data_IF_752990452849
#
_entry.id   IF_752990452849
#
_cell.length_a   1.000
_cell.length_b   1.000
_cell.length_c   1.000
_cell.angle_alpha   90.00
_cell.angle_beta   90.00
_cell.angle_gamma   90.00
#
_symmetry.space_group_name_H-M   'P 1'
#
loop_
_entity.id
_entity.type
_entity.pdbx_description
1 polymer ?
#
# COMPACT_ATOMS: atom_id res chain seq x y z
N UNK A 1 -7.91 1.61 -34.17
CA UNK A 1 -7.58 1.17 -35.39
C UNK A 1 -6.40 0.14 -34.88
N UNK A 2 -6.76 -0.71 -34.58
CA UNK A 2 -5.62 -2.18 -33.96
C UNK A 2 -4.76 -2.56 -35.53
N UNK A 3 -3.40 -1.96 -35.55
CA UNK A 3 -2.37 -1.77 -36.55
C UNK A 3 -2.06 -3.21 -36.16
N UNK A 4 -2.27 -4.30 -36.94
CA UNK A 4 -1.26 -5.65 -37.00
C UNK A 4 0.12 -5.28 -37.07
N UNK A 5 0.82 -6.30 -36.08
CA UNK A 5 2.19 -6.14 -35.99
C UNK A 5 3.09 -6.12 -37.10
N UNK A 6 4.01 -5.28 -37.31
CA UNK A 6 4.84 -5.12 -38.24
C UNK A 6 5.98 -6.60 -38.09
N UNK A 7 5.16 -7.56 -39.78
CA UNK A 7 6.00 -8.48 -40.31
C UNK A 7 7.51 -8.60 -39.93
N UNK A 8 8.56 -9.22 -38.75
CA UNK A 8 9.91 -9.30 -38.80
C UNK A 8 10.17 -10.92 -38.50
N UNK A 9 11.46 -11.16 -38.77
CA UNK A 9 11.99 -12.48 -38.37
C UNK A 9 12.20 -12.74 -36.81
N UNK A 10 12.19 -13.74 -36.54
CA UNK A 10 12.16 -14.53 -34.78
C UNK A 10 13.61 -14.17 -34.37
N UNK A 11 14.62 -13.98 -35.20
CA UNK A 11 15.92 -13.19 -34.64
C UNK A 11 15.78 -11.67 -34.41
N UNK A 12 14.98 -11.00 -35.50
CA UNK A 12 14.59 -9.23 -35.20
C UNK A 12 13.81 -9.32 -34.22
N UNK A 13 12.68 -10.40 -34.18
CA UNK A 13 11.86 -9.69 -32.56
C UNK A 13 12.70 -10.05 -31.30
N UNK A 14 13.51 -11.21 -31.02
CA UNK A 14 14.35 -11.79 -30.18
C UNK A 14 15.41 -10.67 -30.04
N UNK A 15 16.12 -9.32 -30.88
CA UNK A 15 16.63 -8.67 -30.98
C UNK A 15 15.74 -7.33 -29.77
N UNK A 16 14.79 -7.50 -30.37
CA UNK A 16 13.97 -6.57 -29.68
C UNK A 16 13.71 -6.72 -28.36
N UNK A 17 13.28 -7.86 -28.22
CA UNK A 17 13.39 -8.12 -26.80
C UNK A 17 14.31 -7.85 -25.69
N UNK A 18 15.70 -8.72 -25.92
CA UNK A 18 16.76 -8.73 -25.89
C UNK A 18 17.50 -6.90 -25.45
N UNK A 19 17.15 -6.33 -26.21
CA UNK A 19 17.68 -4.82 -26.39
C UNK A 19 16.66 -3.87 -25.31
N UNK A 20 15.00 -4.61 -25.00
CA UNK A 20 14.56 -3.69 -23.89
C UNK A 20 15.12 -4.04 -23.14
N UNK A 21 15.70 -5.23 -22.51
CA UNK A 21 15.89 -5.76 -21.04
C UNK A 21 17.00 -4.69 -20.63
N UNK A 22 18.18 -4.04 -21.49
CA UNK A 22 19.25 -3.01 -21.19
C UNK A 22 19.26 -1.67 -21.89
N UNK A 23 19.02 -2.18 -23.23
CA UNK A 23 18.82 -1.11 -24.14
C UNK A 23 20.82 -1.40 -24.64
N UNK A 24 21.55 -2.00 -24.34
CA UNK A 24 23.02 -2.57 -25.63
C UNK A 24 22.44 -3.43 -26.76
N UNK A 25 22.41 -2.53 -27.75
CA UNK A 25 21.81 -2.85 -28.56
C UNK A 25 23.29 -3.66 -29.34
N UNK A 26 24.28 -3.73 -28.89
CA UNK A 26 25.00 -4.83 -29.38
C UNK A 26 25.24 -5.96 -29.23
N UNK A 27 25.30 -6.15 -27.35
CA UNK A 27 24.72 -7.58 -26.87
C UNK A 27 23.42 -8.01 -26.97
N UNK A 28 22.31 -6.94 -27.52
CA UNK A 28 20.99 -7.29 -27.59
C UNK A 28 21.18 -8.65 -29.11
N UNK A 29 22.18 -7.78 -30.05
CA UNK A 29 22.57 -8.68 -31.35
C UNK A 29 23.21 -9.39 -30.96
N UNK A 30 24.38 -9.62 -30.31
CA UNK A 30 24.79 -11.36 -29.60
C UNK A 30 23.73 -11.72 -29.09
N UNK A 31 23.14 -11.73 -28.10
CA UNK A 31 21.58 -12.61 -27.53
C UNK A 31 20.85 -13.05 -28.31
N UNK A 32 20.22 -12.04 -29.54
CA UNK A 32 19.85 -12.63 -30.58
C UNK A 32 20.20 -13.95 -31.50
N UNK A 33 21.25 -13.90 -31.23
CA UNK A 33 21.85 -15.09 -32.36
C UNK A 33 22.43 -14.57 -33.55
N UNK A 34 22.02 -13.18 -34.01
CA UNK A 34 23.22 -13.17 -35.33
C UNK A 34 24.77 -13.22 -35.34
N UNK A 35 24.91 -13.94 -36.73
CA UNK A 35 26.41 -14.06 -36.41
C UNK A 35 27.34 -12.59 -36.79
N UNK A 36 28.15 -12.91 -35.84
CA UNK A 36 29.36 -11.96 -35.54
C UNK A 36 30.63 -12.11 -35.99
N UNK A 37 31.72 -11.41 -36.70
CA UNK A 37 32.83 -11.62 -37.03
C UNK A 37 33.77 -10.67 -36.28
N UNK A 38 32.89 -9.39 -35.61
CA UNK A 38 33.92 -8.92 -34.78
C UNK A 38 33.18 -8.14 -34.20
N UNK A 39 33.58 -7.35 -32.77
CA UNK A 39 32.71 -6.45 -32.14
C UNK A 39 32.19 -4.93 -32.66
N UNK A 40 32.99 -5.00 -33.27
CA UNK A 40 33.03 -3.29 -33.88
C UNK A 40 31.61 -3.86 -35.02
N UNK A 41 32.06 -4.58 -35.66
CA UNK A 41 30.50 -5.19 -36.94
C UNK A 41 29.23 -5.62 -35.97
N UNK A 42 29.24 -6.09 -35.13
CA UNK A 42 28.32 -5.71 -34.35
C UNK A 42 27.11 -4.74 -34.06
N UNK A 43 28.29 -4.21 -33.17
CA UNK A 43 27.41 -2.45 -32.93
C UNK A 43 27.12 -1.95 -34.22
N UNK A 44 28.17 -1.53 -35.21
CA UNK A 44 27.25 -1.43 -36.70
C UNK A 44 26.19 -1.92 -36.93
N UNK A 45 25.86 -3.36 -37.46
CA UNK A 45 24.51 -3.88 -37.57
C UNK A 45 23.63 -3.61 -36.46
N UNK A 46 24.03 -3.77 -35.09
CA UNK A 46 22.47 -3.56 -34.26
C UNK A 46 22.34 -1.75 -34.26
N UNK A 47 23.11 -1.11 -34.82
CA UNK A 47 22.15 0.33 -34.60
C UNK A 47 21.83 0.27 -36.22
N UNK A 48 22.21 -0.24 -36.88
CA UNK A 48 21.45 -0.41 -38.21
C UNK A 48 20.19 -0.54 -38.56
N UNK A 49 19.82 -2.02 -37.02
CA UNK A 49 18.52 -2.80 -37.22
C UNK A 49 17.66 -1.61 -36.15
N UNK A 50 18.39 -0.89 -35.33
CA UNK A 50 17.53 0.15 -34.87
C UNK A 50 16.97 1.10 -35.81
N UNK A 51 17.97 1.39 -36.85
CA UNK A 51 17.38 2.33 -37.54
C UNK A 51 16.13 1.99 -38.69
N UNK A 52 15.84 0.72 -38.70
CA UNK A 52 15.21 0.08 -39.39
C UNK A 52 13.30 -0.02 -38.67
N UNK A 53 12.93 0.85 -39.63
CA UNK A 53 11.33 1.55 -39.36
C UNK A 53 10.34 -0.07 -39.07
N UNK A 54 10.52 -0.99 -39.22
CA UNK A 54 9.77 -2.08 -38.66
C UNK A 54 10.08 -2.29 -37.51
N UNK A 55 11.20 -2.34 -37.02
CA UNK A 55 12.18 -2.69 -35.78
C UNK A 55 11.79 -1.56 -35.01
N UNK A 56 11.62 0.23 -35.58
CA UNK A 56 11.16 0.87 -34.39
C UNK A 56 9.67 0.36 -33.87
N UNK A 57 8.74 0.32 -35.24
CA UNK A 57 7.46 -0.02 -34.80
C UNK A 57 7.39 -0.86 -33.77
N UNK A 58 8.01 -1.99 -34.13
CA UNK A 58 7.56 -3.28 -33.11
C UNK A 58 8.20 -3.16 -31.90
N UNK A 59 9.29 -2.25 -31.59
CA UNK A 59 10.02 -1.84 -30.17
C UNK A 59 8.98 -0.93 -29.65
N UNK A 60 8.05 -0.02 -30.16
CA UNK A 60 6.95 0.49 -29.85
C UNK A 60 6.09 -0.22 -29.39
N UNK A 61 5.26 -1.49 -29.95
CA UNK A 61 4.52 -2.17 -29.84
C UNK A 61 4.85 -2.85 -28.76
N UNK A 62 5.72 -3.22 -28.56
CA UNK A 62 6.64 -4.09 -27.41
C UNK A 62 6.25 -3.38 -26.04
N UNK A 63 6.80 -2.32 -26.04
CA UNK A 63 7.16 -1.17 -24.68
C UNK A 63 5.63 -1.06 -24.70
N UNK A 64 4.59 -0.51 -25.57
CA UNK A 64 3.34 -0.24 -25.46
C UNK A 64 2.41 -2.06 -24.28
N UNK A 65 3.07 -3.05 -24.74
CA UNK A 65 2.71 -4.26 -24.22
C UNK A 65 3.58 -4.83 -22.94
N UNK A 66 4.53 -4.03 -22.94
CA UNK A 66 5.65 -4.10 -21.90
C UNK A 66 5.20 -3.25 -20.47
N UNK A 67 4.61 -2.06 -20.86
CA UNK A 67 4.48 -1.27 -20.05
C UNK A 67 5.74 -0.33 -20.31
N UNK A 68 6.35 -0.37 -21.30
CA UNK A 68 7.49 0.52 -21.72
C UNK A 68 8.49 0.89 -20.24
N UNK A 69 8.38 -0.45 -18.98
CA UNK A 69 9.77 -0.32 -17.82
C UNK A 69 10.89 -0.78 -18.49
N UNK A 70 12.14 0.30 -18.45
CA UNK A 70 13.37 -0.11 -18.03
C UNK A 70 13.50 -1.36 -16.76
N UNK A 71 14.46 -2.32 -17.14
CA UNK A 71 14.38 -3.80 -15.86
C UNK A 71 14.81 -2.88 -14.73
N UNK A 72 15.58 -1.56 -14.26
CA UNK A 72 15.71 -0.72 -13.25
C UNK A 72 14.51 -0.01 -12.57
N UNK A 73 13.71 0.74 -13.68
CA UNK A 73 12.54 0.99 -12.92
C UNK A 73 11.58 -0.59 -12.87
N UNK A 74 11.07 -1.09 -13.35
CA UNK A 74 10.54 -2.74 -12.71
C UNK A 74 11.24 -3.59 -11.72
N UNK A 75 12.93 -3.12 -11.63
CA UNK A 75 13.14 -3.35 -9.78
C UNK A 75 12.48 -2.45 -9.03
N UNK A 76 12.55 -1.17 -9.39
CA UNK A 76 12.46 -0.20 -8.59
C UNK A 76 11.07 -0.28 -8.09
N UNK A 77 9.81 -0.59 -9.30
CA UNK A 77 8.66 -1.33 -8.85
C UNK A 77 8.18 -2.50 -7.76
N UNK A 78 9.08 -3.27 -8.19
CA UNK A 78 9.31 -4.86 -7.41
C UNK A 78 9.75 -4.07 -6.10
N UNK A 79 10.41 -3.71 -5.89
CA UNK A 79 11.40 -3.10 -4.00
C UNK A 79 9.81 -2.59 -3.43
N UNK A 80 9.68 -1.40 -4.45
CA UNK A 80 8.72 -0.24 -3.71
C UNK A 80 7.38 -1.21 -3.30
N UNK A 81 6.81 -2.38 -3.96
CA UNK A 81 5.77 -3.34 -3.41
C UNK A 81 5.70 -3.82 -2.01
N UNK A 82 7.16 -3.92 -2.16
CA UNK A 82 7.88 -5.08 -0.78
C UNK A 82 7.62 -4.37 0.48
N UNK A 83 8.23 -3.08 0.26
CA UNK A 83 8.07 -2.41 1.53
C UNK A 83 7.31 -0.46 1.77
N UNK A 84 6.75 -0.42 0.80
CA UNK A 84 6.45 0.82 0.62
C UNK A 84 7.10 2.13 0.41
N UNK A 85 8.28 2.02 0.29
CA UNK A 85 9.47 3.14 0.59
C UNK A 85 9.99 3.37 -0.57
N UNK A 86 10.03 4.84 -1.35
CA UNK A 86 10.27 4.77 -2.51
C UNK A 86 12.04 5.07 -2.70
N UNK A 87 12.38 5.75 -1.60
CA UNK A 87 14.13 6.47 -1.54
C UNK A 87 14.57 5.05 -1.80
N UNK A 88 14.51 3.61 -0.80
CA UNK A 88 14.59 2.40 -0.31
C UNK A 88 14.50 1.65 -1.60
N UNK A 89 13.42 1.66 -2.47
CA UNK A 89 13.62 0.89 -3.32
C UNK A 89 13.93 1.46 -4.75
N UNK A 90 14.17 2.82 -5.26
CA UNK A 90 15.12 3.40 -5.56
C UNK A 90 16.93 3.18 -5.48
N UNK A 91 17.08 3.11 -4.05
CA UNK A 91 18.96 2.27 -3.62
C UNK A 91 18.72 0.98 -4.59
N UNK A 92 17.82 0.04 -3.85
CA UNK A 92 17.72 -1.60 -4.35
C UNK A 92 17.66 -1.44 -5.99
N UNK A 93 17.17 -1.04 -6.64
CA UNK A 93 16.88 -1.29 -8.28
C UNK A 93 17.86 -0.32 -8.62
N UNK A 94 18.95 -0.02 -8.30
CA UNK A 94 20.50 0.17 -8.22
C UNK A 94 20.65 1.80 -8.89
N UNK A 95 19.66 2.65 -9.03
CA UNK A 95 19.71 3.91 -8.80
C UNK A 95 20.63 4.75 -8.16
N UNK A 96 21.90 5.76 -8.64
CA UNK A 96 23.14 6.32 -7.94
C UNK A 96 22.23 7.17 -7.41
N UNK A 97 22.51 7.91 -5.95
CA UNK A 97 22.07 9.42 -5.87
C UNK A 97 23.25 9.80 -4.79
N UNK A 98 23.28 11.31 -5.01
CA UNK A 98 23.93 11.90 -3.72
C UNK A 98 24.15 12.07 -2.16
N UNK A 99 22.81 11.96 -2.04
CA UNK A 99 22.08 11.86 -0.84
C UNK A 99 20.61 11.26 -0.43
N UNK A 100 20.50 11.08 0.02
CA UNK A 100 18.56 10.85 0.50
C UNK A 100 17.39 11.65 0.20
N UNK A 101 17.85 12.95 0.33
CA UNK A 101 16.94 13.96 -0.66
C UNK A 101 16.91 13.78 -1.97
N UNK A 102 17.85 13.55 -2.38
CA UNK A 102 18.46 13.73 -4.12
C UNK A 102 17.51 12.46 -4.58
N UNK A 103 17.63 10.80 -3.52
CA UNK A 103 16.93 10.07 -4.05
C UNK A 103 15.51 9.79 -3.59
N UNK A 104 14.95 10.57 -2.81
CA UNK A 104 13.17 10.75 -2.38
C UNK A 104 13.07 11.37 -3.46
N UNK A 105 13.42 12.89 -4.08
CA UNK A 105 12.69 13.02 -4.97
C UNK A 105 12.69 12.94 -6.57
N UNK A 106 13.84 12.15 -6.68
CA UNK A 106 13.81 11.30 -7.74
C UNK A 106 12.72 10.31 -8.02
N UNK A 107 13.09 9.55 -6.67
CA UNK A 107 12.06 7.95 -6.46
C UNK A 107 10.59 8.69 -6.66
N UNK A 108 10.06 10.00 -6.35
CA UNK A 108 9.10 10.34 -6.03
C UNK A 108 8.88 10.69 -7.31
N UNK A 109 9.61 11.28 -8.00
CA UNK A 109 9.60 11.76 -9.70
C UNK A 109 9.12 9.96 -10.75
N UNK A 110 9.71 9.11 -9.92
CA UNK A 110 9.02 7.62 -10.90
C UNK A 110 7.96 7.45 -10.59
N UNK A 111 7.13 7.41 -9.56
CA UNK A 111 5.95 7.01 -8.73
C UNK A 111 5.38 7.94 -9.86
N UNK A 112 5.34 9.07 -10.34
CA UNK A 112 4.27 9.85 -11.24
C UNK A 112 4.63 9.26 -12.91
N UNK A 113 5.56 8.65 -13.35
CA UNK A 113 5.46 7.90 -14.76
C UNK A 113 4.75 7.45 -14.85
N UNK A 114 3.62 7.07 -15.83
CA UNK A 114 2.89 6.89 -16.74
C UNK A 114 2.72 5.48 -16.60
N UNK A 115 3.99 4.84 -17.38
CA UNK A 115 4.32 3.20 -16.57
C UNK A 115 4.50 2.73 -15.77
N UNK A 116 4.60 3.65 -14.77
CA UNK A 116 5.44 3.26 -13.26
C UNK A 116 3.94 3.03 -12.51
N UNK A 117 2.98 3.92 -12.93
CA UNK A 117 1.53 4.24 -12.04
C UNK A 117 1.07 2.70 -12.79
N UNK A 118 1.68 2.61 -13.67
CA UNK A 118 0.26 1.14 -14.68
C UNK A 118 0.68 0.32 -14.10
N UNK A 119 2.10 -0.36 -14.20
CA UNK A 119 3.00 -1.46 -13.57
C UNK A 119 2.32 -1.63 -12.35
N UNK A 120 2.50 -0.33 -11.03
CA UNK A 120 1.96 -0.70 -9.64
C UNK A 120 0.57 -1.15 -9.68
N UNK A 121 0.03 -0.28 -10.50
CA UNK A 121 -1.79 -0.70 -10.39
C UNK A 121 -1.92 -2.45 -10.61
N UNK A 122 -1.38 -2.42 -11.66
CA UNK A 122 -1.47 -4.08 -12.76
C UNK A 122 -0.96 -4.75 -11.59
N UNK A 123 0.09 -4.91 -11.18
CA UNK A 123 0.71 -5.90 -9.92
C UNK A 123 -0.17 -5.86 -8.11
N UNK A 124 -0.59 -4.40 -8.40
CA UNK A 124 -1.24 -4.65 -6.53
C UNK A 124 -2.90 -5.39 -6.88
N UNK A 125 -3.65 -4.83 -8.37
CA UNK A 125 -4.50 -5.94 -8.71
C UNK A 125 -4.25 -7.34 -8.41
N UNK A 126 -3.12 -7.76 -9.45
CA UNK A 126 -2.57 -9.38 -9.55
C UNK A 126 -2.54 -9.85 -8.05
N UNK A 127 -1.78 -9.18 -6.93
CA UNK A 127 -1.60 -9.25 -5.50
C UNK A 127 -3.06 -9.44 -4.73
N UNK A 128 -3.86 -8.75 -5.25
CA UNK A 128 -5.12 -8.54 -4.53
C UNK A 128 -5.99 -9.97 -4.71
N UNK A 129 -6.59 -10.14 -6.10
CA UNK A 129 -6.55 -11.42 -6.77
C UNK A 129 -6.26 -12.30 -6.25
N UNK A 130 -4.50 -12.79 -5.64
CA UNK A 130 -3.90 -14.03 -5.92
C UNK A 130 -4.87 -14.27 -4.48
N UNK A 131 -4.91 -13.35 -3.48
CA UNK A 131 -5.05 -13.64 -1.51
C UNK A 131 -6.72 -13.21 -1.84
N UNK A 132 -7.34 -12.99 -2.58
CA UNK A 132 -9.08 -12.78 -2.54
C UNK A 132 -9.41 -11.36 -2.03
N UNK A 133 -8.57 -9.97 -1.32
CA UNK A 133 -7.99 -9.34 -0.85
C UNK A 133 -9.40 -8.35 -1.87
N UNK A 134 -10.23 -8.59 -1.49
CA UNK A 134 -11.69 -7.37 -1.82
C UNK A 134 -11.71 -5.87 -0.83
N UNK A 135 -12.18 -5.12 -0.95
CA UNK A 135 -11.79 -3.81 -0.54
C UNK A 135 -13.06 -4.04 0.62
N UNK A 136 -14.22 -4.81 0.62
CA UNK A 136 -15.00 -4.93 2.02
C UNK A 136 -13.96 -5.82 3.08
N UNK A 137 -13.64 -6.77 2.23
CA UNK A 137 -12.21 -7.43 3.84
C UNK A 137 -11.53 -6.04 4.33
N UNK A 138 -11.04 -5.50 3.67
CA UNK A 138 -10.02 -4.39 4.06
C UNK A 138 -10.55 -3.26 4.83
N UNK A 139 -11.75 -3.21 4.59
CA UNK A 139 -12.28 -2.06 5.53
C UNK A 139 -13.05 -3.05 6.79
N UNK A 140 -13.34 -3.92 6.48
CA UNK A 140 -13.50 -4.52 7.86
C UNK A 140 -12.39 -4.85 8.44
N UNK A 141 -11.44 -5.22 8.06
CA UNK A 141 -10.19 -5.24 9.14
C UNK A 141 -9.86 -3.82 9.47
N UNK A 142 -9.78 -2.98 9.29
CA UNK A 142 -10.11 -1.66 9.42
C UNK A 142 -11.07 -1.25 10.26
N UNK A 143 -11.74 -1.49 10.60
CA UNK A 143 -13.10 -1.60 11.41
C UNK A 143 -13.05 -2.32 12.59
N UNK A 144 -12.52 -3.81 12.42
CA UNK A 144 -12.21 -4.71 13.71
C UNK A 144 -11.46 -3.83 14.63
N UNK A 145 -10.39 -3.46 14.23
CA UNK A 145 -8.99 -3.03 14.61
C UNK A 145 -9.41 -1.50 15.36
N UNK A 146 -10.04 -0.88 15.19
CA UNK A 146 -10.32 0.07 15.66
C UNK A 146 -11.42 -0.04 16.62
N UNK A 147 -12.18 -0.95 16.44
CA UNK A 147 -13.06 -0.82 17.36
C UNK A 147 -12.04 -2.03 18.95
N UNK A 148 -10.85 -1.92 18.68
CA UNK A 148 -10.36 -2.66 19.82
C UNK A 148 -9.97 -1.38 20.46
N UNK A 149 -10.64 -1.84 22.08
CA UNK A 149 -9.91 -1.41 23.20
C UNK A 149 -8.98 -1.78 24.27
N UNK A 150 -8.52 -1.11 24.92
CA UNK A 150 -7.15 -1.59 26.03
C UNK A 150 -7.67 -1.43 26.91
N UNK A 151 -9.12 -1.81 26.99
CA UNK A 151 -9.52 -2.84 28.12
C UNK A 151 -10.04 -3.92 27.49
N UNK A 152 -9.90 -4.35 26.31
CA UNK A 152 -10.10 -5.86 25.75
C UNK A 152 -8.58 -6.91 25.72
N UNK A 153 -8.03 -6.45 26.50
CA UNK A 153 -6.22 -7.08 26.25
C UNK A 153 -6.02 -6.61 28.07
N UNK A 154 -6.91 -5.35 28.85
CA UNK A 154 -6.00 -4.88 29.81
C UNK A 154 -7.30 -4.71 30.95
N UNK A 155 -7.12 -4.97 32.29
CA UNK A 155 -8.15 -4.19 33.33
C UNK A 155 -7.07 -3.16 33.98
N UNK A 156 -7.80 -1.92 34.24
CA UNK A 156 -7.35 -0.43 34.70
C UNK A 156 -7.76 -0.68 36.23
N UNK A 157 -6.92 -0.40 37.17
CA UNK A 157 -7.16 -0.65 38.61
C UNK A 157 -7.55 0.92 38.77
N UNK A 158 -8.12 1.18 39.95
CA UNK A 158 -8.80 2.30 40.18
C UNK A 158 -7.25 3.38 40.43
N UNK A 159 -6.38 3.09 40.94
CA UNK A 159 -5.05 4.32 41.01
C UNK A 159 -3.96 4.01 39.52
N UNK A 160 -4.44 3.70 38.13
CA UNK A 160 -4.35 3.45 36.94
C UNK A 160 -2.81 2.17 37.26
N UNK A 161 -3.24 0.98 38.23
CA UNK A 161 -2.69 -0.36 37.97
C UNK A 161 -2.85 -1.13 36.41
N UNK A 162 -2.10 -1.46 35.74
CA UNK A 162 -2.93 -1.95 34.59
C UNK A 162 -2.62 -4.12 34.90
N UNK A 163 -3.14 -4.50 34.51
CA UNK A 163 -3.13 -6.10 34.70
C UNK A 163 -3.52 -6.52 33.24
N UNK A 164 -2.97 -7.20 32.86
CA UNK A 164 -2.66 -8.23 31.19
C UNK A 164 -4.17 -9.16 31.60
N UNK A 165 -4.88 -9.40 30.97
CA UNK A 165 -5.85 -10.33 30.66
C UNK A 165 -4.99 -11.60 29.75
N UNK A 166 -5.81 -12.96 30.32
CA UNK A 166 -4.95 -13.98 29.51
C UNK A 166 -5.46 -13.66 27.80
N UNK A 167 -4.03 -13.16 27.41
CA UNK A 167 -4.37 -13.55 26.15
C UNK A 167 -4.55 -14.67 25.50
N UNK A 168 -4.72 -15.85 25.80
CA UNK A 168 -4.84 -16.88 25.08
C UNK A 168 -6.75 -16.65 25.23
N UNK A 169 -6.85 -16.05 26.00
CA UNK A 169 -8.63 -15.98 26.26
C UNK A 169 -8.96 -15.04 25.05
N UNK A 170 -8.18 -14.20 25.06
CA UNK A 170 -8.52 -12.75 24.54
C UNK A 170 -8.88 -12.75 22.79
N UNK A 171 -10.04 -12.52 22.18
CA UNK A 171 -9.99 -12.61 20.77
C UNK A 171 -8.31 -11.97 19.83
N UNK A 172 -8.00 -12.75 19.14
CA UNK A 172 -7.12 -13.24 18.10
C UNK A 172 -7.19 -11.29 17.98
N UNK A 173 -7.94 -10.86 17.12
CA UNK A 173 -8.04 -9.28 16.93
C UNK A 173 -7.72 -8.15 17.59
N UNK A 174 -7.79 -8.23 18.69
CA UNK A 174 -7.51 -7.61 20.29
C UNK A 174 -5.72 -7.85 20.37
N UNK A 175 -5.35 -9.42 20.58
CA UNK A 175 -3.85 -9.07 20.72
C UNK A 175 -3.00 -8.81 19.33
N UNK A 176 -3.82 -8.73 18.19
CA UNK A 176 -3.13 -8.29 17.31
C UNK A 176 -2.81 -6.92 16.69
N UNK A 177 -3.47 -6.04 18.09
CA UNK A 177 -3.94 -4.57 18.11
C UNK A 177 -2.61 -4.01 19.26
N UNK A 178 -2.03 -5.28 19.98
CA UNK A 178 -1.32 -4.57 21.05
C UNK A 178 0.35 -4.45 19.82
N UNK A 179 0.65 -2.98 20.08
CA UNK A 179 2.14 -2.78 19.96
C UNK A 179 3.24 -2.72 20.62
N UNK A 180 2.95 -2.78 21.98
CA UNK A 180 4.04 -3.22 23.01
C UNK A 180 3.20 -3.70 24.32
N UNK A 181 4.15 -4.79 24.52
CA UNK A 181 4.26 -4.87 26.22
C UNK A 181 5.35 -4.58 26.86
N UNK A 182 5.91 -3.94 27.99
CA UNK A 182 7.21 -4.25 28.72
C UNK A 182 6.66 -3.79 30.17
N UNK A 183 7.53 -4.75 31.06
CA UNK A 183 7.62 -4.44 32.79
C UNK A 183 9.02 -3.81 32.67
N UNK A 184 8.74 -3.07 33.82
CA UNK A 184 9.96 -2.25 34.36
C UNK A 184 10.06 -2.58 36.06
N UNK A 185 10.94 -2.80 36.67
CA UNK A 185 10.81 -2.88 37.88
C UNK A 185 11.60 -1.48 38.50
N UNK A 186 10.83 -1.32 39.76
CA UNK A 186 11.12 0.12 40.29
C UNK A 186 11.06 0.24 41.56
N UNK A 187 11.18 0.73 42.61
CA UNK A 187 11.56 0.46 44.14
C UNK A 187 9.98 0.13 44.86
N UNK A 188 9.17 0.94 43.91
CA UNK A 188 7.26 0.49 44.09
C UNK A 188 6.93 -0.79 43.65
N UNK A 189 7.49 -1.68 43.06
CA UNK A 189 7.19 -2.77 42.41
C UNK A 189 7.06 -2.82 40.76
N UNK A 190 6.75 -3.87 39.59
CA UNK A 190 6.90 -3.86 38.57
C UNK A 190 5.85 -2.87 37.78
N UNK A 191 6.39 -2.22 37.36
CA UNK A 191 5.15 -0.95 36.38
C UNK A 191 5.16 -1.25 35.12
N UNK A 192 3.76 -1.79 34.65
CA UNK A 192 3.51 -2.16 33.34
C UNK A 192 3.56 -1.34 32.39
N UNK A 193 3.71 -1.49 30.97
CA UNK A 193 3.12 -0.13 30.18
C UNK A 193 2.49 -1.35 28.88
N UNK A 194 1.52 -0.61 28.37
CA UNK A 194 0.83 -1.59 27.40
C UNK A 194 0.93 -0.04 26.24
N UNK A 195 1.07 -0.57 25.25
CA UNK A 195 0.91 0.23 24.33
C UNK A 195 -0.14 -0.04 22.78
N UNK A 196 -0.75 0.02 22.40
CA UNK A 196 -2.11 -0.30 21.23
C UNK A 196 -1.07 0.28 20.02
N UNK A 197 -1.20 -0.09 18.84
CA UNK A 197 -0.76 0.41 17.78
C UNK A 197 -1.17 1.30 17.32
N UNK A 198 0.04 2.30 15.96
CA UNK A 198 -1.15 3.56 16.06
C UNK A 198 -2.20 3.17 14.81
N UNK A 199 -3.08 3.48 14.73
CA UNK A 199 -4.16 3.42 14.09
C UNK A 199 -4.39 4.58 12.81
N UNK A 200 -3.40 6.05 13.17
CA UNK A 200 -4.20 7.01 11.88
C UNK A 200 -3.59 6.56 10.44
N UNK A 201 -2.57 5.88 9.90
CA UNK A 201 -2.54 5.74 8.84
C UNK A 201 -3.21 4.90 8.33
N UNK A 202 -4.13 3.68 8.61
CA UNK A 202 -5.14 3.13 8.24
C UNK A 202 -6.58 3.66 8.35
N UNK A 203 -6.84 4.70 9.45
CA UNK A 203 -7.84 5.66 9.06
C UNK A 203 -7.86 6.60 7.84
N UNK A 204 -6.84 7.20 7.90
CA UNK A 204 -6.10 8.05 6.84
C UNK A 204 -6.15 7.19 5.36
N UNK A 205 -6.32 6.50 5.19
CA UNK A 205 -6.09 5.41 3.82
C UNK A 205 -7.47 5.35 4.04
N UNK A 206 -8.47 4.36 4.36
CA UNK A 206 -9.92 4.82 4.40
C UNK A 206 -10.67 5.17 4.43
N UNK A 207 -10.62 6.65 5.34
CA UNK A 207 -11.23 7.66 4.70
C UNK A 207 -10.91 8.42 3.41
N UNK A 208 -9.42 8.63 3.10
CA UNK A 208 -9.22 8.98 1.65
C UNK A 208 -9.80 7.75 0.36
N UNK A 209 -9.94 6.70 0.96
CA UNK A 209 -10.62 5.48 0.15
C UNK A 209 -12.36 5.91 -0.54
N UNK A 210 -12.58 6.61 0.86
CA UNK A 210 -14.30 6.24 1.16
C UNK A 210 -14.27 7.68 0.77
N UNK A 211 -13.38 8.64 0.10
CA UNK A 211 -14.06 9.70 -0.44
C UNK A 211 -14.12 10.76 1.25
N UNK A 212 -13.69 10.33 1.89
CA UNK A 212 -14.69 11.14 3.21
C UNK A 212 -13.39 12.57 3.31
N UNK A 213 -12.35 12.11 3.27
CA UNK A 213 -11.51 13.74 3.19
C UNK A 213 -11.33 14.82 1.75
N UNK A 214 -12.12 14.17 1.00
CA UNK A 214 -12.18 14.83 -0.51
C UNK A 214 -13.36 16.10 -0.59
N UNK A 215 -14.13 15.93 0.60
CA UNK A 215 -14.90 17.08 0.59
C UNK A 215 -15.57 16.66 2.29
N UNK A 216 -15.16 18.57 2.65
CA UNK A 216 -15.23 18.50 4.08
C UNK A 216 -17.11 18.36 4.56
N UNK A 217 -18.10 19.09 3.31
CA UNK A 217 -19.33 18.67 3.84
C UNK A 217 -19.88 17.26 3.57
N UNK A 218 -19.59 16.61 3.06
CA UNK A 218 -18.99 14.87 3.07
C UNK A 218 -18.57 14.57 4.36
N UNK A 219 -17.23 14.62 4.99
CA UNK A 219 -17.36 14.27 6.27
C UNK A 219 -18.35 14.75 7.38
N UNK A 220 -18.47 16.08 6.91
CA UNK A 220 -19.52 16.56 8.06
C UNK A 220 -20.73 15.48 8.42
N UNK A 221 -21.22 15.29 7.72
CA UNK A 221 -22.49 13.90 6.91
C UNK A 221 -22.71 12.98 7.31
N UNK A 222 -21.25 12.21 7.16
CA UNK A 222 -20.83 10.98 7.75
C UNK A 222 -20.70 10.92 9.28
N UNK A 223 -19.84 12.17 9.69
CA UNK A 223 -19.75 12.07 11.28
C UNK A 223 -21.07 12.08 11.79
N UNK A 224 -22.52 12.90 11.08
CA UNK A 224 -23.87 13.29 11.93
C UNK A 224 -24.11 11.77 11.96
N UNK A 225 -24.25 10.83 10.95
CA UNK A 225 -24.95 10.14 10.17
C UNK A 225 -24.31 8.71 11.74
N UNK A 226 -23.01 8.70 12.34
CA UNK A 226 -22.71 8.06 13.73
C UNK A 226 -22.70 8.42 14.51
N UNK A 227 -23.52 9.65 15.20
CA UNK A 227 -23.26 10.86 16.04
C UNK A 227 -21.99 10.93 16.62
N UNK A 228 -20.94 11.53 15.75
CA UNK A 228 -20.30 12.69 15.76
C UNK A 228 -20.74 14.16 15.71
N UNK A 229 -20.54 15.15 16.71
CA UNK A 229 -20.46 16.63 15.93
C UNK A 229 -19.13 17.13 16.10
N UNK A 230 -19.08 18.37 15.18
CA UNK A 230 -17.91 18.46 14.78
C UNK A 230 -17.93 20.19 15.49
N UNK A 231 -17.06 20.53 16.19
CA UNK A 231 -16.81 21.52 17.07
C UNK A 231 -15.65 22.39 16.50
N UNK A 232 -15.54 23.61 15.81
CA UNK A 232 -14.54 24.62 15.56
C UNK A 232 -14.08 25.36 17.05
N UNK A 233 -12.70 25.32 16.60
CA UNK A 233 -11.94 25.95 18.23
C UNK A 233 -10.85 26.87 17.46
N UNK A 234 -9.88 27.13 17.93
CA UNK A 234 -8.76 28.36 18.07
C UNK A 234 -7.96 27.62 16.96
N UNK A 235 -7.25 26.38 17.17
CA UNK A 235 -6.62 25.09 16.88
C UNK A 235 -7.08 24.60 15.63
N UNK A 236 -8.36 24.63 15.16
CA UNK A 236 -9.09 23.86 14.04
C UNK A 236 -10.22 23.32 14.36
N UNK A 237 -10.76 21.73 14.44
CA UNK A 237 -11.99 21.63 14.91
C UNK A 237 -11.32 20.01 15.41
N UNK A 238 -12.26 19.92 16.24
CA UNK A 238 -12.65 18.93 17.29
C UNK A 238 -13.84 18.25 16.71
N UNK A 239 -13.73 16.50 16.30
CA UNK A 239 -14.81 15.75 16.69
C UNK A 239 -15.10 15.30 18.36
N UNK A 240 -16.72 15.63 18.57
CA UNK A 240 -17.41 15.65 19.52
C UNK A 240 -18.03 14.06 19.56
N UNK A 241 -17.63 12.62 20.07
CA UNK A 241 -18.55 11.78 20.27
C UNK A 241 -19.91 12.51 20.99
N UNK A 242 -21.26 12.42 19.99
CA UNK A 242 -21.95 12.85 21.01
C UNK A 242 -22.66 11.29 21.29
N UNK A 243 -22.22 10.12 21.33
CA UNK A 243 -22.94 8.67 21.69
C UNK A 243 -23.39 8.97 23.05
N UNK A 244 -24.67 9.46 23.53
CA UNK A 244 -25.09 8.99 24.45
C UNK A 244 -25.71 7.86 24.68
N UNK A 245 -25.33 6.53 25.74
CA UNK A 245 -25.26 5.57 25.88
C UNK A 245 -26.91 5.76 26.07
N UNK A 246 -27.63 4.74 25.79
CA UNK A 246 -29.15 4.51 26.11
C UNK A 246 -28.98 4.01 27.43
N UNK A 247 -29.72 5.31 28.24
CA UNK A 247 -30.07 5.51 30.05
C UNK A 247 -31.24 4.03 30.00
N UNK A 248 -30.44 2.59 30.60
CA UNK A 248 -31.16 1.79 30.79
C UNK A 248 -31.78 2.82 32.22
N UNK A 249 -33.32 3.12 31.81
CA UNK A 249 -34.28 3.31 33.20
C UNK A 249 -34.35 1.95 33.48
N UNK A 250 -34.60 1.67 34.41
CA UNK A 250 -34.81 0.79 35.74
C UNK A 250 -36.55 0.40 35.30
N UNK A 251 -37.31 0.79 34.86
CA UNK A 251 -38.43 0.78 34.55
C UNK A 251 -38.93 -0.92 33.81
N UNK A 252 -38.16 -1.53 33.67
CA UNK A 252 -38.31 -2.94 33.06
C UNK A 252 -38.49 -3.87 34.55
N UNK A 253 -38.50 -3.61 35.68
CA UNK A 253 -38.70 -4.12 36.92
C UNK A 253 -40.49 -4.66 37.21
N UNK A 254 -41.11 -3.51 36.68
CA UNK A 254 -42.48 -3.68 36.98
C UNK A 254 -43.97 -3.97 36.05
N UNK A 255 -43.93 -4.55 34.89
CA UNK A 255 -44.16 -5.56 34.06
C UNK A 255 -44.67 -6.78 34.07
N UNK A 256 -44.19 -7.35 34.88
CA UNK A 256 -43.87 -8.96 35.13
C UNK A 256 -44.92 -9.27 35.88
N UNK A 257 -45.58 -8.79 36.36
CA UNK A 257 -46.49 -9.23 37.85
C UNK A 257 -48.16 -9.13 37.69
N UNK A 258 -49.07 -9.42 36.82
CA UNK A 258 -50.21 -9.56 36.63
C UNK A 258 -50.81 -10.23 35.19
N UNK A 259 -51.48 -11.76 36.48
CA UNK A 259 -52.46 -12.63 36.09
C UNK A 259 -52.25 -14.03 35.52
N UNK A 260 -51.81 -14.72 36.45
CA UNK A 260 -52.32 -16.03 35.99
C UNK A 260 -53.63 -16.06 37.01
N UNK A 261 -54.69 -16.12 36.87
CA UNK A 261 -55.86 -16.38 37.56
C UNK A 261 -57.07 -15.92 36.98
#
# INVERSE_FOLDING_TARGET
MSESPPKLTDKQKRFCQEYLVDFDSTEAYKRAGYVIKSDREAASDAENLLRNPKIQAYLSLLKAETLGLTERQRSFCNAYLTHFNATRAYKEAGYTAKNDNVAAASASALLKRPQVIEYLRTKSVEAAERVELTLDYVLRKVKDRLEVRITDVADIGRHGDLTIKDLNKVPKEAVAAIAEISSTFTEEGPKLKLKMKDDGLALRLAAKYTGLTDDWNSFLRIAGKYGYTVRKTDSGYELLDTYTAPQITDDAAELGAAKED
#
